data_IF_684393495303
#
_entry.id   IF_684393495303
#
_cell.length_a   1.000
_cell.length_b   1.000
_cell.length_c   1.000
_cell.angle_alpha   90.00
_cell.angle_beta   90.00
_cell.angle_gamma   90.00
#
_symmetry.space_group_name_H-M   'P 1'
#
loop_
_entity.id
_entity.type
_entity.pdbx_description
1 polymer ?
#
# COMPACT_ATOMS: atom_id res chain seq x y z
N UNK A 1 -14.89 5.87 27.95
CA UNK A 1 -14.53 5.21 28.25
C UNK A 1 -14.72 5.48 27.53
N UNK A 2 -13.95 4.94 27.66
CA UNK A 2 -13.63 4.55 27.66
C UNK A 2 -13.56 4.27 26.86
N UNK A 3 -13.39 4.61 26.71
CA UNK A 3 -13.01 4.16 26.94
C UNK A 3 -13.33 3.36 26.64
N UNK A 4 -13.40 3.37 26.11
CA UNK A 4 -13.69 2.26 26.02
C UNK A 4 -13.53 1.23 25.71
N UNK A 5 -14.50 2.12 25.32
CA UNK A 5 -14.43 0.95 25.16
C UNK A 5 -13.44 0.14 24.33
N UNK A 6 -13.44 0.91 24.55
CA UNK A 6 -12.06 -0.24 24.28
C UNK A 6 -12.12 -0.95 25.26
N UNK A 7 -11.96 -2.32 24.29
CA UNK A 7 -11.38 -3.77 24.79
C UNK A 7 -10.15 -3.41 25.29
N UNK A 8 -10.30 -4.23 26.61
CA UNK A 8 -8.64 -4.05 27.62
C UNK A 8 -7.76 -4.39 26.41
N UNK A 9 -6.47 -3.49 26.73
CA UNK A 9 -5.62 -3.18 25.88
C UNK A 9 -4.42 -4.49 26.03
N UNK A 10 -4.51 -5.17 27.20
CA UNK A 10 -3.59 -6.16 27.15
C UNK A 10 -4.14 -7.64 26.60
N UNK A 11 -5.80 -7.67 26.62
CA UNK A 11 -6.02 -8.41 26.08
C UNK A 11 -5.80 -8.69 23.80
N UNK A 12 -5.60 -7.51 23.87
CA UNK A 12 -5.52 -7.26 22.51
C UNK A 12 -3.70 -7.41 22.02
N UNK A 13 -3.30 -7.54 22.79
CA UNK A 13 -1.73 -7.42 22.70
C UNK A 13 -1.63 -8.81 22.53
N UNK A 14 -2.28 -9.72 24.00
CA UNK A 14 -1.92 -11.13 23.90
C UNK A 14 -2.50 -11.85 22.89
N UNK A 15 -3.47 -12.10 22.44
CA UNK A 15 -4.45 -12.82 21.74
C UNK A 15 -4.53 -12.59 20.40
N UNK A 16 -3.90 -11.46 19.61
CA UNK A 16 -4.57 -10.83 18.60
C UNK A 16 -3.11 -11.37 17.62
N UNK A 17 -3.28 -12.12 16.47
CA UNK A 17 -1.90 -12.78 15.96
C UNK A 17 -2.29 -11.78 14.61
N UNK A 18 -0.76 -11.20 13.86
CA UNK A 18 -0.21 -10.18 13.44
C UNK A 18 -0.91 -9.98 11.83
N UNK A 19 -1.75 -11.10 11.18
CA UNK A 19 -2.02 -11.40 10.00
C UNK A 19 -3.72 -10.57 10.22
N UNK A 20 -4.08 -10.65 11.59
CA UNK A 20 -5.08 -10.08 11.78
C UNK A 20 -5.04 -9.05 11.92
N UNK A 21 -4.54 -8.32 12.18
CA UNK A 21 -3.62 -6.84 12.26
C UNK A 21 -3.54 -6.62 10.75
N UNK A 22 -3.23 -7.12 10.25
CA UNK A 22 -2.93 -6.68 8.86
C UNK A 22 -4.29 -6.78 8.01
N UNK A 23 -5.53 -7.72 8.36
CA UNK A 23 -6.66 -7.60 7.62
C UNK A 23 -7.27 -6.25 7.49
N UNK A 24 -7.21 -6.13 9.28
CA UNK A 24 -8.22 -5.14 9.80
C UNK A 24 -7.75 -3.65 8.64
N UNK A 25 -6.29 -3.63 8.71
CA UNK A 25 -5.48 -2.39 7.90
C UNK A 25 -6.45 -2.19 5.98
N UNK A 26 -6.25 -3.47 5.83
CA UNK A 26 -6.84 -3.55 4.21
C UNK A 26 -8.30 -2.69 4.33
N UNK A 27 -8.55 -3.59 5.84
CA UNK A 27 -10.33 -3.64 5.46
C UNK A 27 -10.61 -1.87 5.63
N UNK A 28 -10.48 -1.31 6.71
CA UNK A 28 -10.16 -0.16 6.79
C UNK A 28 -10.54 1.16 5.20
N UNK A 29 -9.19 0.70 4.62
CA UNK A 29 -8.52 1.25 3.91
C UNK A 29 -9.73 1.25 2.52
N UNK A 30 -9.69 -0.15 1.98
CA UNK A 30 -10.71 -0.15 1.12
C UNK A 30 -12.22 0.34 1.66
N UNK A 31 -12.81 0.05 2.90
CA UNK A 31 -13.95 0.87 3.15
C UNK A 31 -13.57 2.51 2.94
N UNK A 32 -12.66 3.27 2.99
CA UNK A 32 -12.48 4.42 2.48
C UNK A 32 -12.13 5.20 1.03
N UNK A 33 -12.84 3.68 0.22
CA UNK A 33 -12.33 3.79 -1.33
C UNK A 33 -10.72 3.83 -1.70
N UNK A 34 -9.89 3.62 -0.95
CA UNK A 34 -8.36 3.95 -1.25
C UNK A 34 -7.73 2.86 -1.62
N UNK A 35 -8.44 1.55 -2.08
CA UNK A 35 -7.61 0.33 -2.41
C UNK A 35 -8.53 -0.14 -3.59
N UNK A 36 -7.81 -0.50 -4.92
CA UNK A 36 -8.13 -1.16 -6.09
C UNK A 36 -7.79 -3.29 -5.74
N UNK A 37 -8.67 -3.78 -6.28
CA UNK A 37 -8.42 -5.01 -6.72
C UNK A 37 -7.54 -5.54 -7.08
N UNK A 38 -6.71 -6.20 -7.37
CA UNK A 38 -5.60 -6.71 -8.10
C UNK A 38 -6.13 -6.99 -9.03
N UNK A 39 -7.10 -7.41 -9.56
CA UNK A 39 -8.06 -7.80 -10.80
C UNK A 39 -7.80 -6.09 -11.32
N UNK A 40 -8.83 -4.79 -10.79
CA UNK A 40 -8.63 -3.99 -10.93
C UNK A 40 -7.36 -3.47 -11.66
N UNK A 41 -6.63 -3.45 -10.69
CA UNK A 41 -5.21 -2.51 -10.97
C UNK A 41 -4.50 -3.60 -12.22
N UNK A 42 -4.76 -3.97 -13.21
CA UNK A 42 -4.35 -4.49 -14.40
C UNK A 42 -4.72 -3.76 -15.22
N UNK A 43 -5.82 -2.26 -15.22
CA UNK A 43 -5.95 -1.94 -15.92
C UNK A 43 -4.84 -0.18 -15.59
N UNK A 44 -4.19 -0.45 -14.57
CA UNK A 44 -3.27 0.70 -14.38
C UNK A 44 -2.42 0.59 -15.35
N UNK A 45 -1.73 -0.45 -16.07
CA UNK A 45 -0.66 -0.93 -16.49
C UNK A 45 -0.02 0.36 -17.61
N UNK A 46 1.05 0.93 -17.88
CA UNK A 46 1.07 1.61 -18.76
C UNK A 46 0.17 3.08 -18.86
N UNK A 47 -0.48 3.61 -17.74
CA UNK A 47 -0.96 4.42 -17.52
C UNK A 47 -0.35 5.59 -17.04
N UNK A 48 0.41 6.67 -17.88
CA UNK A 48 0.85 8.24 -17.53
C UNK A 48 0.99 8.51 -16.41
N UNK A 49 -0.67 8.13 -15.62
CA UNK A 49 -1.23 9.44 -14.80
C UNK A 49 -1.51 8.93 -13.69
N UNK A 50 -0.43 7.32 -13.58
CA UNK A 50 -0.30 6.60 -12.36
C UNK A 50 1.02 6.63 -12.38
N UNK A 51 1.18 6.18 -11.04
CA UNK A 51 3.20 5.71 -10.18
C UNK A 51 2.66 4.62 -9.55
N UNK A 52 2.87 3.02 -9.92
CA UNK A 52 3.50 2.56 -9.05
C UNK A 52 4.22 2.25 -7.86
N UNK A 53 4.18 2.09 -6.64
CA UNK A 53 5.44 1.95 -6.04
C UNK A 53 5.37 1.01 -5.63
N UNK A 54 6.23 0.20 -5.23
CA UNK A 54 6.65 -1.35 -4.44
C UNK A 54 7.56 -0.69 -3.53
N UNK A 55 6.42 -0.79 -2.53
CA UNK A 55 7.22 -0.98 -1.19
C UNK A 55 7.96 -2.02 -0.27
N UNK A 56 8.28 -3.27 -1.56
CA UNK A 56 9.02 -4.47 -1.10
C UNK A 56 10.33 -3.84 -0.87
N UNK A 57 10.89 -5.16 -0.18
CA UNK A 57 12.28 -5.32 0.22
C UNK A 57 13.83 -5.59 -1.41
N UNK A 58 14.36 -5.02 -1.61
CA UNK A 58 14.75 -5.66 -2.94
C UNK A 58 14.69 -6.98 -3.49
N UNK A 59 15.23 -8.08 -2.14
CA UNK A 59 15.09 -9.27 -2.15
C UNK A 59 13.75 -9.95 -2.59
N UNK A 60 12.85 -9.38 -2.00
CA UNK A 60 11.78 -9.40 -2.40
C UNK A 60 11.06 -9.14 -4.24
N UNK A 61 11.77 -7.85 -4.77
CA UNK A 61 11.63 -8.18 -5.92
C UNK A 61 11.98 -8.66 -6.52
N UNK A 62 13.68 -9.58 -6.09
CA UNK A 62 14.34 -9.94 -7.21
C UNK A 62 13.73 -11.61 -6.95
N UNK A 63 12.96 -12.01 -6.10
CA UNK A 63 12.46 -13.39 -5.92
C UNK A 63 11.36 -13.18 -7.00
N UNK A 64 10.65 -12.37 -7.22
CA UNK A 64 9.27 -12.99 -7.33
C UNK A 64 9.10 -11.51 -8.55
N UNK A 65 9.97 -10.85 -8.90
CA UNK A 65 10.04 -9.81 -9.73
C UNK A 65 9.32 -8.29 -9.74
N UNK A 66 8.79 -7.76 -10.44
CA UNK A 66 8.03 -6.71 -9.90
C UNK A 66 6.82 -6.45 -11.10
N UNK A 67 5.95 -5.56 -10.65
CA UNK A 67 5.22 -5.13 -11.41
C UNK A 67 5.51 -4.16 -12.41
N UNK A 68 5.63 -4.05 -13.66
CA UNK A 68 6.04 -3.65 -14.71
C UNK A 68 6.35 -1.89 -14.40
N UNK A 69 6.96 -0.81 -14.70
CA UNK A 69 7.00 0.27 -14.51
C UNK A 69 6.75 1.14 -13.25
N UNK A 70 6.22 -0.36 -12.19
CA UNK A 70 6.85 -0.08 -10.59
C UNK A 70 8.30 0.91 -10.39
N UNK A 71 8.06 2.27 -9.30
CA UNK A 71 9.23 2.48 -8.78
C UNK A 71 9.34 1.26 -7.37
N UNK A 72 10.75 1.55 -6.93
CA UNK A 72 11.17 0.73 -6.04
C UNK A 72 11.59 1.70 -4.92
N UNK A 73 10.27 1.57 -3.79
CA UNK A 73 10.54 2.97 -2.86
C UNK A 73 10.18 1.90 -1.69
N UNK A 74 11.48 1.51 -0.64
CA UNK A 74 11.15 0.13 0.58
C UNK A 74 10.11 1.26 1.24
N UNK A 75 9.40 0.27 1.98
CA UNK A 75 8.70 0.73 3.14
C UNK A 75 9.42 1.35 4.18
N UNK A 76 10.31 1.09 4.59
CA UNK A 76 11.53 2.01 5.82
C UNK A 76 11.51 2.95 4.92
N UNK A 77 11.71 3.51 3.83
CA UNK A 77 12.32 4.70 3.67
C UNK A 77 10.48 5.61 3.55
N UNK A 78 9.75 5.50 4.08
CA UNK A 78 8.33 5.63 3.17
C UNK A 78 8.37 7.07 3.44
N UNK A 79 8.47 7.52 4.99
CA UNK A 79 8.47 8.71 5.67
C UNK A 79 9.30 9.81 4.65
N UNK A 80 10.24 9.68 3.97
CA UNK A 80 11.37 10.23 3.36
C UNK A 80 10.52 10.88 1.91
N UNK A 81 9.84 9.79 1.26
CA UNK A 81 9.51 9.93 0.23
C UNK A 81 8.23 10.86 0.30
N UNK A 82 7.04 10.53 1.16
CA UNK A 82 6.02 10.96 0.68
C UNK A 82 6.03 12.60 1.83
N UNK A 83 7.47 12.76 2.19
CA UNK A 83 6.68 14.18 3.19
C UNK A 83 7.94 15.09 1.77
N UNK A 84 7.52 16.50 2.31
CA UNK A 84 7.42 17.61 1.26
C UNK A 84 8.94 17.51 0.53
N UNK A 85 9.16 17.56 -0.73
CA UNK A 85 9.76 16.99 -1.53
C UNK A 85 10.63 16.11 -1.68
N UNK A 86 9.92 14.81 -1.30
CA UNK A 86 10.38 13.68 -1.17
C UNK A 86 10.12 13.33 -2.52
N UNK A 87 10.25 11.80 -3.47
CA UNK A 87 9.75 11.59 -4.74
C UNK A 87 8.25 11.41 -4.91
N UNK A 88 7.74 10.36 -3.96
CA UNK A 88 6.47 10.27 -4.25
C UNK A 88 5.49 11.51 -3.85
N UNK A 89 6.15 12.43 -3.08
CA UNK A 89 5.14 14.19 -2.71
C UNK A 89 5.02 14.77 -4.06
N UNK A 90 6.14 14.65 -5.02
CA UNK A 90 6.60 15.68 -5.94
C UNK A 90 5.49 14.77 -6.92
N UNK A 91 5.84 13.27 -7.19
CA UNK A 91 4.80 12.41 -8.19
C UNK A 91 3.30 13.20 -7.93
N UNK A 92 2.86 13.16 -6.93
CA UNK A 92 1.62 13.47 -6.48
C UNK A 92 1.09 14.79 -6.91
N UNK A 93 2.63 15.62 -6.62
CA UNK A 93 1.81 17.28 -7.35
C UNK A 93 1.93 17.44 -8.62
N UNK A 94 2.86 16.48 -9.05
CA UNK A 94 2.43 16.74 -10.67
C UNK A 94 1.04 16.14 -11.38
N UNK A 95 0.41 15.56 -10.34
CA UNK A 95 -0.89 15.01 -10.80
C UNK A 95 -0.92 13.70 -10.72
N UNK A 96 0.02 12.77 -10.47
CA UNK A 96 -0.15 11.34 -10.37
C UNK A 96 -1.02 10.59 -9.62
N UNK A 97 -1.89 10.17 -9.65
CA UNK A 97 -2.37 8.93 -8.83
C UNK A 97 -0.97 8.04 -8.46
N UNK A 98 -1.03 8.48 -7.06
CA UNK A 98 -0.05 7.16 -6.49
C UNK A 98 -0.57 5.67 -5.87
N UNK A 99 -0.21 4.52 -6.48
CA UNK A 99 -0.40 3.35 -6.25
C UNK A 99 0.32 2.71 -5.99
N UNK A 100 0.50 2.13 -4.38
CA UNK A 100 0.95 1.41 -3.24
C UNK A 100 1.11 -0.20 -3.66
N UNK A 101 1.88 -0.65 -3.46
CA UNK A 101 1.61 -2.19 -3.59
C UNK A 101 3.35 -2.74 -2.96
N UNK A 102 2.71 -3.87 -2.00
CA UNK A 102 3.81 -4.78 -1.18
C UNK A 102 3.34 -5.85 -1.51
N UNK A 103 4.06 -6.79 -0.35
CA UNK A 103 3.93 -8.38 -0.81
C UNK A 103 2.53 -9.49 -1.03
N UNK A 104 1.84 -8.71 0.47
CA UNK A 104 0.69 -9.31 0.87
C UNK A 104 -0.41 -8.08 1.27
N UNK A 105 -0.12 -7.02 1.00
CA UNK A 105 -0.90 -5.58 1.25
C UNK A 105 -1.26 -4.75 2.35
N UNK A 106 -0.34 -5.59 3.48
CA UNK A 106 -0.36 -4.85 5.06
C UNK A 106 0.37 -3.44 4.57
N UNK A 107 1.61 -3.66 4.60
CA UNK A 107 2.41 -2.57 4.57
C UNK A 107 1.64 -1.51 3.49
N UNK A 108 1.25 -1.74 2.20
CA UNK A 108 0.86 -0.89 1.69
C UNK A 108 -0.57 -0.39 2.19
N UNK A 109 -1.10 -0.53 2.56
CA UNK A 109 -2.51 -0.28 3.16
C UNK A 109 -1.67 0.99 4.45
N UNK A 110 -1.00 0.40 5.10
CA UNK A 110 -0.64 1.02 6.31
C UNK A 110 0.25 2.70 5.19
N UNK A 111 0.83 2.16 4.33
CA UNK A 111 1.16 3.30 3.33
C UNK A 111 0.56 4.34 2.59
N UNK A 112 -0.71 3.98 2.42
CA UNK A 112 -1.99 4.68 1.63
C UNK A 112 -2.25 5.82 3.26
N UNK A 113 -2.63 5.00 4.38
CA UNK A 113 -3.10 5.80 5.41
C UNK A 113 -1.99 6.88 5.63
N UNK A 114 -0.39 6.63 5.71
CA UNK A 114 0.35 7.67 6.06
C UNK A 114 0.34 8.71 5.18
N UNK A 115 -0.13 8.27 3.86
CA UNK A 115 0.21 9.65 2.39
C UNK A 115 -1.16 10.84 2.47
N UNK A 116 -2.50 9.95 2.77
CA UNK A 116 -3.50 10.16 3.08
C UNK A 116 -3.71 11.40 4.23
N UNK A 117 -2.96 11.29 4.93
CA UNK A 117 -2.65 11.94 6.18
C UNK A 117 -1.79 12.97 6.21
N UNK A 118 -0.65 12.44 5.33
CA UNK A 118 -0.02 13.68 4.69
C UNK A 118 -0.88 14.70 3.80
N UNK A 119 -1.90 14.38 3.17
CA UNK A 119 -2.58 15.22 2.45
C UNK A 119 -2.63 15.13 0.55
N UNK A 120 -2.20 13.42 0.68
CA UNK A 120 -1.93 13.19 -0.58
C UNK A 120 -2.85 12.31 -1.30
N UNK A 121 -3.87 13.30 -1.51
CA UNK A 121 -5.69 12.23 -1.57
C UNK A 121 -5.47 11.32 -2.68
N UNK A 122 -4.89 11.55 -3.30
CA UNK A 122 -4.59 10.37 -4.85
C UNK A 122 -4.40 8.94 -4.33
N UNK A 123 -3.78 9.21 -2.98
CA UNK A 123 -2.98 7.67 -2.63
C UNK A 123 -3.85 6.60 -2.54
N UNK A 124 -3.13 5.28 -3.23
CA UNK A 124 -4.08 4.54 -3.40
C UNK A 124 -2.98 2.86 -2.58
N UNK A 125 -4.00 1.81 -2.84
CA UNK A 125 -3.01 0.60 -2.64
C UNK A 125 -3.45 -0.54 -3.58
N UNK A 126 -2.95 -1.53 -4.03
CA UNK A 126 -3.66 -2.87 -4.62
C UNK A 126 -3.59 -3.42 -3.31
N UNK A 127 -5.20 -4.09 -2.83
CA UNK A 127 -5.67 -4.97 -2.11
C UNK A 127 -4.44 -6.71 -1.94
N UNK A 128 -4.24 -7.16 -1.15
CA UNK A 128 -3.57 -8.63 -1.26
C UNK A 128 -2.11 -8.54 -2.14
N UNK A 129 -1.84 -6.99 -2.31
CA UNK A 129 -0.09 -6.83 -3.02
C UNK A 129 0.25 -7.80 -4.37
N UNK A 130 1.54 -7.91 -3.82
CA UNK A 130 2.13 -9.05 -5.39
C UNK A 130 1.29 -9.97 -5.40
N UNK A 131 0.62 -10.96 -4.33
CA UNK A 131 0.39 -12.48 -4.14
C UNK A 131 -0.73 -12.48 -4.90
N UNK A 132 -1.66 -11.27 -4.35
CA UNK A 132 -3.09 -11.14 -5.19
C UNK A 132 -2.55 -10.94 -6.93
N UNK A 133 -1.89 -9.85 -6.69
CA UNK A 133 -1.35 -9.72 -8.63
C UNK A 133 -1.19 -10.69 -9.36
N UNK A 134 0.25 -12.38 -8.72
CA UNK A 134 0.21 -12.77 -9.40
C UNK A 134 -0.65 -14.12 -9.58
N UNK A 135 -2.02 -14.14 -8.57
CA UNK A 135 -3.24 -14.91 -8.70
C UNK A 135 -4.30 -14.71 -9.84
N UNK A 136 -3.96 -13.15 -9.83
CA UNK A 136 -4.62 -12.67 -11.20
C UNK A 136 -4.69 -12.41 -12.46
N UNK A 137 -3.24 -13.23 -12.76
CA UNK A 137 -1.82 -13.11 -13.79
C UNK A 137 -1.64 -12.08 -14.29
N UNK A 138 -1.50 -11.44 -13.38
CA UNK A 138 -0.64 -9.68 -13.57
C UNK A 138 0.71 -9.97 -14.24
N UNK A 139 1.37 -9.46 -14.94
CA UNK A 139 2.56 -9.53 -15.88
C UNK A 139 3.85 -8.86 -14.26
N UNK A 140 4.68 -9.81 -14.30
CA UNK A 140 5.71 -9.44 -13.41
C UNK A 140 6.98 -9.40 -14.43
N UNK A 141 7.67 -8.73 -14.06
CA UNK A 141 9.62 -8.70 -14.64
C UNK A 141 10.56 -8.81 -13.47
#
# INVERSE_FOLDING_TARGET
MENLHLPNPKMMDVAVPANIHQGLHQEDVARKGWAFSAEDAKGLLGRLDVALIDLREKRERERTGAIPGSLHAPYGELQDHIGEGGLIHELARSGKTIVFYCAFGERSAMAVQAAQDRGLASARHIEGGMSAWTKVGGAAH
#
